data_IF_228205949986
#
_entry.id   IF_228205949986
#
_cell.length_a   1.000
_cell.length_b   1.000
_cell.length_c   1.000
_cell.angle_alpha   90.00
_cell.angle_beta   90.00
_cell.angle_gamma   90.00
#
_symmetry.space_group_name_H-M   'P 1'
#
loop_
_entity.id
_entity.type
_entity.pdbx_description
1 polymer ?
#
# COMPACT_ATOMS: atom_id res chain seq x y z
N UNK A 1 -44.61 9.36 16.21
CA UNK A 1 -43.92 8.26 15.69
C UNK A 1 -43.39 9.39 14.38
N UNK A 2 -43.78 10.04 13.48
CA UNK A 2 -42.94 10.60 12.38
C UNK A 2 -42.23 11.38 12.40
N UNK A 3 -41.75 12.00 13.44
CA UNK A 3 -40.85 12.88 13.74
C UNK A 3 -39.28 11.89 13.75
N UNK A 4 -39.50 11.00 14.67
CA UNK A 4 -37.97 9.97 14.74
C UNK A 4 -37.91 9.27 13.37
N UNK A 5 -38.79 8.94 12.69
CA UNK A 5 -38.43 8.34 11.46
C UNK A 5 -37.70 9.48 9.98
N UNK A 6 -38.35 10.46 10.73
CA UNK A 6 -37.62 11.33 9.77
C UNK A 6 -35.97 11.81 10.02
N UNK A 7 -35.99 11.39 10.98
CA UNK A 7 -34.48 12.00 11.57
C UNK A 7 -33.67 10.77 11.36
N UNK A 8 -34.02 9.80 11.28
CA UNK A 8 -33.33 8.23 11.29
C UNK A 8 -33.19 8.01 9.41
N UNK A 9 -34.08 8.66 8.78
CA UNK A 9 -33.58 8.77 7.28
C UNK A 9 -32.50 10.07 6.99
N UNK A 10 -33.02 11.19 7.57
CA UNK A 10 -31.85 12.15 7.57
C UNK A 10 -30.03 11.78 7.78
N UNK A 11 -30.39 11.45 8.96
CA UNK A 11 -28.79 10.78 9.43
C UNK A 11 -28.16 9.77 8.02
N UNK A 12 -29.36 8.58 7.92
CA UNK A 12 -28.63 7.65 6.99
C UNK A 12 -27.97 8.52 5.95
N UNK A 13 -28.93 9.30 5.37
CA UNK A 13 -28.52 10.54 3.97
C UNK A 13 -27.37 10.86 4.26
N UNK A 14 -27.00 11.45 5.76
CA UNK A 14 -25.71 12.17 5.99
C UNK A 14 -24.46 11.21 5.85
N UNK A 15 -24.80 10.18 6.45
CA UNK A 15 -23.67 8.73 6.33
C UNK A 15 -23.55 8.33 4.53
N UNK A 16 -24.22 8.26 4.14
CA UNK A 16 -24.01 7.93 2.32
C UNK A 16 -23.40 8.98 1.37
N UNK A 17 -23.69 10.35 1.94
CA UNK A 17 -23.21 11.71 1.24
C UNK A 17 -21.70 11.36 1.32
N UNK A 18 -21.61 11.19 2.53
CA UNK A 18 -20.00 11.69 3.61
C UNK A 18 -19.50 10.43 3.00
N UNK A 19 -19.60 8.73 2.77
CA UNK A 19 -19.25 7.86 2.55
C UNK A 19 -19.22 8.08 1.18
N UNK A 20 -19.89 7.92 0.03
CA UNK A 20 -19.69 8.34 -1.04
C UNK A 20 -18.84 9.75 -1.59
N UNK A 21 -18.45 11.14 -0.75
CA UNK A 21 -17.10 11.70 -1.07
C UNK A 21 -15.91 11.21 -0.09
N UNK A 22 -15.94 10.78 0.28
CA UNK A 22 -14.89 9.78 1.01
C UNK A 22 -14.10 9.16 -0.17
N UNK A 23 -15.04 8.00 -0.06
CA UNK A 23 -14.82 7.12 -1.41
C UNK A 23 -14.32 7.33 -2.61
N UNK A 24 -14.76 8.79 -3.35
CA UNK A 24 -14.60 9.39 -4.13
C UNK A 24 -12.89 10.02 -3.98
N UNK A 25 -12.84 10.75 -2.74
CA UNK A 25 -11.59 11.30 -2.27
C UNK A 25 -9.91 10.12 -2.08
N UNK A 26 -10.50 8.98 -2.13
CA UNK A 26 -9.30 7.97 -1.64
C UNK A 26 -8.84 7.01 -2.62
N UNK A 27 -10.06 6.85 -3.52
CA UNK A 27 -9.94 5.98 -4.51
C UNK A 27 -8.67 6.47 -5.13
N UNK A 28 -7.74 7.28 -5.40
CA UNK A 28 -6.90 7.62 -5.74
C UNK A 28 -5.21 8.18 -5.50
N UNK A 29 -5.45 7.31 -3.91
CA UNK A 29 -4.74 7.79 -3.21
C UNK A 29 -4.00 6.17 -3.09
N UNK A 30 -3.03 5.79 -3.41
CA UNK A 30 -2.14 4.61 -3.33
C UNK A 30 -0.52 4.93 -2.75
N UNK A 31 -0.06 5.20 -2.25
CA UNK A 31 0.89 5.08 -1.20
C UNK A 31 1.96 4.17 -2.14
N UNK A 32 1.95 3.33 -2.09
CA UNK A 32 2.77 1.81 -2.72
C UNK A 32 3.13 2.23 -3.93
N UNK A 33 2.35 3.01 -4.64
CA UNK A 33 2.46 3.37 -6.40
C UNK A 33 3.51 4.43 -6.36
N UNK A 34 4.17 5.24 -5.73
CA UNK A 34 4.62 6.03 -5.46
C UNK A 34 5.71 6.11 -4.68
N UNK A 35 6.24 4.76 -4.13
CA UNK A 35 7.21 4.69 -4.01
C UNK A 35 8.76 4.00 -3.72
N UNK A 36 7.81 3.15 -5.05
CA UNK A 36 9.00 2.54 -5.95
C UNK A 36 9.99 3.73 -7.11
N UNK A 37 11.11 4.04 -6.91
CA UNK A 37 11.71 4.43 -8.15
C UNK A 37 11.48 3.86 -9.31
N UNK A 38 11.33 4.95 -10.11
CA UNK A 38 11.23 4.25 -11.79
C UNK A 38 12.61 3.44 -12.26
N UNK A 39 13.96 3.89 -11.86
CA UNK A 39 15.54 3.36 -12.01
C UNK A 39 15.81 2.56 -11.07
N UNK A 40 14.92 2.13 -10.07
CA UNK A 40 15.44 1.43 -8.76
C UNK A 40 16.75 0.48 -9.68
N UNK A 41 16.01 -0.68 -10.56
CA UNK A 41 17.14 -1.00 -11.41
C UNK A 41 18.31 -0.91 -12.15
N UNK A 42 18.32 0.12 -12.85
CA UNK A 42 20.10 0.92 -13.39
C UNK A 42 20.23 1.29 -11.89
N UNK A 43 20.09 2.18 -11.03
CA UNK A 43 20.50 2.64 -9.57
C UNK A 43 21.20 1.44 -9.00
N UNK A 44 20.35 0.58 -8.63
CA UNK A 44 21.08 -0.81 -7.98
C UNK A 44 22.07 -1.14 -8.62
N UNK A 45 22.14 -1.48 -10.16
CA UNK A 45 23.23 -2.11 -10.94
C UNK A 45 24.56 -0.91 -10.78
N UNK A 46 24.73 0.28 -10.63
CA UNK A 46 25.63 1.20 -10.81
C UNK A 46 26.29 1.48 -9.12
N UNK A 47 25.19 1.35 -8.56
CA UNK A 47 25.59 1.10 -6.44
C UNK A 47 26.82 -0.19 -6.24
N UNK A 48 26.25 -1.31 -6.89
CA UNK A 48 27.18 -2.67 -6.93
C UNK A 48 28.18 -2.42 -7.35
N UNK A 49 28.19 -1.87 -9.08
CA UNK A 49 29.84 -1.70 -9.98
C UNK A 49 30.23 -0.38 -9.48
N UNK A 50 30.04 0.18 -8.80
CA UNK A 50 30.91 1.19 -7.99
C UNK A 50 31.24 0.82 -6.53
N UNK A 51 31.32 -0.29 -5.72
CA UNK A 51 31.79 -0.67 -4.89
C UNK A 51 31.09 0.15 -3.78
N UNK A 52 29.79 0.37 -3.77
CA UNK A 52 29.06 1.09 -2.97
C UNK A 52 29.74 2.48 -2.63
N UNK A 53 30.59 2.85 -3.23
CA UNK A 53 31.13 4.71 -3.52
C UNK A 53 30.19 5.52 -3.83
N UNK A 54 28.54 5.06 -4.07
CA UNK A 54 28.15 5.92 -5.07
C UNK A 54 26.63 6.00 -4.61
N UNK A 55 26.12 7.45 -4.37
CA UNK A 55 25.07 7.87 -3.95
C UNK A 55 23.60 7.57 -4.92
N UNK A 56 22.89 6.65 -5.21
CA UNK A 56 21.66 6.26 -5.91
C UNK A 56 20.93 8.03 -6.12
N UNK A 57 21.10 8.01 -7.07
CA UNK A 57 19.82 8.92 -7.75
C UNK A 57 18.62 8.87 -8.09
N UNK A 58 17.26 8.57 -7.22
CA UNK A 58 16.15 8.00 -7.44
C UNK A 58 15.22 8.85 -8.27
N UNK A 59 14.80 8.53 -9.03
CA UNK A 59 13.61 9.20 -9.89
C UNK A 59 12.06 8.58 -9.52
N UNK A 60 11.82 9.20 -9.05
CA UNK A 60 10.22 8.94 -8.67
C UNK A 60 8.98 9.51 -9.21
N UNK A 61 7.61 8.94 -9.48
CA UNK A 61 6.36 9.07 -10.16
C UNK A 61 5.84 10.81 -9.72
N UNK A 62 5.52 11.42 -10.80
CA UNK A 62 5.01 12.44 -10.58
C UNK A 62 3.73 12.58 -9.91
N UNK A 63 3.02 13.19 -8.48
CA UNK A 63 1.89 13.36 -8.16
C UNK A 63 0.73 13.82 -8.89
N UNK A 64 -0.08 12.71 -8.82
CA UNK A 64 -1.25 13.13 -10.44
C UNK A 64 -2.26 13.82 -9.43
N UNK A 65 -2.36 14.12 -8.36
CA UNK A 65 -3.17 14.97 -7.19
C UNK A 65 -2.68 16.28 -6.94
N UNK A 66 -3.53 17.58 -6.40
CA UNK A 66 -3.00 18.15 -5.68
C UNK A 66 -3.18 18.44 -4.02
N UNK A 67 -2.07 18.00 -3.61
CA UNK A 67 -1.88 17.33 -2.19
C UNK A 67 -2.86 18.20 -1.30
N UNK A 68 -2.66 19.99 -1.36
CA UNK A 68 -3.49 20.61 0.07
C UNK A 68 -4.96 20.79 -0.48
N UNK A 69 -4.98 20.74 -2.05
CA UNK A 69 -6.81 20.58 -2.43
C UNK A 69 -7.01 19.66 -1.85
N UNK A 70 -6.60 18.24 -1.83
CA UNK A 70 -6.92 17.12 -1.13
C UNK A 70 -7.29 16.95 0.43
N UNK A 71 -6.22 17.51 1.16
CA UNK A 71 -6.16 18.32 2.07
C UNK A 71 -7.55 18.98 2.67
N UNK A 72 -7.89 19.74 2.00
CA UNK A 72 -9.09 21.16 2.38
C UNK A 72 -10.39 20.18 2.15
N UNK A 73 -10.11 18.64 1.10
CA UNK A 73 -11.51 18.70 0.74
C UNK A 73 -11.67 17.40 1.89
N UNK A 74 -10.57 16.57 2.53
CA UNK A 74 -11.02 16.05 3.74
C UNK A 74 -11.63 16.22 4.77
N UNK A 75 -10.52 17.81 5.04
CA UNK A 75 -11.26 18.31 6.39
C UNK A 75 -12.62 19.30 6.34
N UNK A 76 -12.96 19.27 4.92
CA UNK A 76 -14.22 20.20 5.21
C UNK A 76 -15.53 18.63 4.76
N UNK A 77 -15.26 17.77 5.29
CA UNK A 77 -16.33 16.70 5.64
C UNK A 77 -17.32 16.79 6.70
N UNK A 78 -18.48 17.14 6.50
CA UNK A 78 -19.31 17.33 7.57
C UNK A 78 -19.92 16.51 8.59
N UNK A 79 -18.88 16.10 9.16
CA UNK A 79 -18.80 14.60 10.33
C UNK A 79 -19.49 14.58 11.14
N UNK A 80 -20.15 16.26 11.97
CA UNK A 80 -20.64 16.79 12.60
C UNK A 80 -22.53 16.04 12.49
N UNK A 81 -22.53 16.27 11.20
CA UNK A 81 -24.01 15.65 10.86
C UNK A 81 -24.26 13.95 10.75
N UNK A 82 -23.44 13.29 11.58
CA UNK A 82 -23.40 11.90 11.90
C UNK A 82 -23.64 11.70 13.30
N UNK A 83 -24.86 11.34 13.76
CA UNK A 83 -25.37 10.99 14.96
C UNK A 83 -24.87 10.40 15.78
N UNK A 84 -24.22 9.18 15.20
CA UNK A 84 -23.95 7.85 15.89
C UNK A 84 -21.89 8.45 16.21
N UNK A 85 -21.54 8.41 17.62
CA UNK A 85 -20.25 8.53 17.56
C UNK A 85 -19.22 7.39 17.05
N UNK A 86 -20.06 6.36 17.32
CA UNK A 86 -18.32 5.39 16.87
C UNK A 86 -18.51 5.15 15.19
N UNK A 87 -19.40 5.87 14.34
CA UNK A 87 -19.46 6.15 12.46
C UNK A 87 -18.57 7.67 12.59
N UNK A 88 -18.90 8.61 13.10
CA UNK A 88 -18.24 9.64 12.86
C UNK A 88 -16.96 9.68 13.36
N UNK A 89 -16.30 8.77 14.56
CA UNK A 89 -14.79 8.43 14.98
C UNK A 89 -14.38 7.63 14.01
N UNK A 90 -14.69 6.73 13.13
CA UNK A 90 -14.75 5.81 12.12
C UNK A 90 -14.27 6.73 11.09
N UNK A 91 -14.88 7.61 10.43
CA UNK A 91 -14.75 8.37 9.45
C UNK A 91 -13.54 9.64 9.77
N UNK A 92 -13.59 10.11 10.78
CA UNK A 92 -12.71 11.02 11.51
C UNK A 92 -11.03 10.38 11.13
N UNK A 93 -11.17 9.24 11.90
CA UNK A 93 -9.96 8.51 11.70
C UNK A 93 -9.31 7.74 9.90
N UNK A 94 -10.20 7.53 9.40
CA UNK A 94 -10.45 7.10 7.75
C UNK A 94 -10.03 8.84 7.05
N UNK A 95 -10.00 9.84 7.57
CA UNK A 95 -10.05 10.92 7.08
C UNK A 95 -8.59 11.80 7.94
N UNK A 96 -8.14 11.26 8.53
CA UNK A 96 -6.67 11.61 9.53
C UNK A 96 -5.64 10.49 8.98
N UNK A 97 -6.14 9.21 8.64
CA UNK A 97 -5.28 8.31 8.08
C UNK A 97 -4.92 8.78 6.06
N UNK A 98 -5.86 8.88 5.70
CA UNK A 98 -5.42 9.45 4.03
C UNK A 98 -4.82 10.64 3.76
N UNK A 99 -5.29 11.39 4.86
CA UNK A 99 -3.98 12.52 4.87
C UNK A 99 -2.53 12.91 5.62
N UNK A 100 -2.91 11.99 6.32
CA UNK A 100 -0.52 11.23 6.66
C UNK A 100 -0.68 10.67 5.09
N UNK A 101 -1.36 9.55 5.01
CA UNK A 101 -0.75 9.07 3.32
C UNK A 101 -0.23 10.13 2.28
N UNK A 102 -1.62 11.08 2.32
CA UNK A 102 -1.17 12.28 1.10
C UNK A 102 0.34 13.02 1.42
N UNK A 103 0.27 13.36 2.90
CA UNK A 103 1.66 14.37 3.28
C UNK A 103 3.18 13.03 2.87
N UNK A 104 2.95 11.50 3.31
CA UNK A 104 3.82 10.41 2.89
C UNK A 104 3.77 10.79 1.65
N UNK A 105 3.18 10.67 0.34
CA UNK A 105 3.04 10.91 -0.68
C UNK A 105 3.59 12.16 -1.41
N UNK A 106 3.27 13.32 -0.82
CA UNK A 106 3.84 14.60 -1.19
C UNK A 106 5.13 14.97 -0.81
N UNK A 107 5.63 14.44 0.05
CA UNK A 107 7.24 14.48 0.59
C UNK A 107 8.30 13.63 0.03
N UNK A 108 8.02 12.52 -0.51
CA UNK A 108 8.62 11.12 -1.20
C UNK A 108 10.15 11.63 -1.60
N UNK A 109 9.88 13.11 -2.78
CA UNK A 109 10.53 13.02 -3.57
C UNK A 109 11.97 14.85 -3.02
N UNK A 110 11.27 14.96 -1.48
CA UNK A 110 11.69 16.00 -1.30
C UNK A 110 12.79 15.85 -0.50
N UNK A 111 14.29 17.08 -0.24
CA UNK A 111 15.44 16.71 0.14
C UNK A 111 15.08 16.66 1.98
N UNK A 112 15.91 16.35 2.77
CA UNK A 112 15.74 16.69 3.83
C UNK A 112 14.98 15.33 5.07
N UNK A 113 14.86 14.30 4.43
CA UNK A 113 14.56 12.64 4.82
C UNK A 113 12.86 13.47 5.47
N UNK A 114 11.92 14.41 4.91
CA UNK A 114 10.87 14.80 5.14
C UNK A 114 9.81 13.04 4.86
N UNK A 115 9.89 12.53 3.66
CA UNK A 115 9.24 11.42 3.47
C UNK A 115 9.41 10.84 4.64
N UNK A 116 10.85 10.21 5.08
CA UNK A 116 10.96 9.81 6.20
C UNK A 116 10.36 10.09 7.53
N UNK A 117 10.32 11.36 7.98
CA UNK A 117 9.76 12.04 8.99
C UNK A 117 8.69 11.96 8.87
N UNK A 118 7.53 12.28 8.05
CA UNK A 118 6.36 11.92 7.86
C UNK A 118 5.90 10.34 7.87
N UNK A 119 6.57 9.50 7.72
CA UNK A 119 5.73 7.96 7.66
C UNK A 119 6.49 7.25 9.18
N UNK A 120 7.35 8.27 9.91
CA UNK A 120 7.57 7.66 11.27
C UNK A 120 6.49 8.05 12.04
N UNK A 121 5.67 9.47 11.95
CA UNK A 121 5.10 10.71 12.61
C UNK A 121 4.10 9.38 12.31
N UNK A 122 3.48 9.00 11.08
CA UNK A 122 1.95 7.84 10.39
C UNK A 122 1.95 6.89 10.72
N UNK A 123 3.18 5.97 10.77
CA UNK A 123 3.17 4.63 11.05
C UNK A 123 4.27 4.01 12.10
N UNK A 124 4.34 5.03 12.54
CA UNK A 124 4.97 5.13 13.99
C UNK A 124 6.43 4.46 13.87
N UNK A 125 7.69 4.29 14.89
CA UNK A 125 8.62 3.86 15.41
C UNK A 125 8.75 2.37 14.76
N UNK A 126 9.32 1.56 14.78
CA UNK A 126 9.53 -0.06 14.58
C UNK A 126 10.02 -0.11 16.37
N UNK A 127 9.19 -0.88 17.08
CA UNK A 127 9.33 -1.12 18.57
C UNK A 127 10.37 -2.53 18.64
N UNK A 128 11.10 -2.20 19.76
CA UNK A 128 12.17 -3.41 19.73
C UNK A 128 11.53 -4.68 19.82
N UNK A 129 10.64 -5.09 19.88
CA UNK A 129 9.55 -6.62 19.82
C UNK A 129 9.77 -6.74 18.41
N UNK A 130 9.71 -5.31 17.47
CA UNK A 130 9.40 -5.85 16.20
C UNK A 130 10.79 -6.01 15.34
N UNK A 131 12.12 -5.24 15.93
CA UNK A 131 13.28 -5.54 15.64
C UNK A 131 13.68 -6.49 16.21
N UNK A 132 13.46 -7.32 17.37
CA UNK A 132 13.76 -8.70 17.99
C UNK A 132 13.14 -9.72 16.98
N UNK A 133 12.09 -9.75 16.71
CA UNK A 133 11.24 -10.36 15.59
C UNK A 133 11.44 -10.45 14.28
N UNK A 134 12.49 -9.03 14.10
CA UNK A 134 12.73 -9.35 12.43
C UNK A 134 14.34 -9.74 12.47
N UNK A 135 14.99 -9.58 13.21
CA UNK A 135 16.02 -10.24 13.63
C UNK A 135 15.99 -11.72 13.85
N UNK A 136 14.98 -12.38 14.61
CA UNK A 136 14.38 -13.77 14.64
C UNK A 136 14.28 -14.56 13.48
N UNK A 137 12.99 -13.77 12.77
CA UNK A 137 12.79 -13.82 11.52
C UNK A 137 13.90 -13.90 10.06
N UNK A 138 15.02 -13.03 10.08
CA UNK A 138 16.63 -13.01 9.07
C UNK A 138 16.98 -13.92 9.92
N UNK A 139 17.29 -14.72 11.06
CA UNK A 139 18.03 -15.75 11.65
C UNK A 139 17.62 -17.11 11.99
N UNK A 140 16.49 -16.95 11.54
CA UNK A 140 15.44 -18.53 11.77
C UNK A 140 15.91 -19.15 10.78
N UNK A 141 16.91 -19.84 10.56
CA UNK A 141 17.66 -21.29 9.47
C UNK A 141 16.40 -22.16 10.41
N UNK A 142 14.90 -22.28 9.19
CA UNK A 142 14.38 -22.97 9.47
C UNK A 142 15.47 -24.38 8.91
N UNK A 143 15.40 -25.29 10.09
CA UNK A 143 16.12 -26.83 9.48
C UNK A 143 15.40 -27.31 8.07
N UNK A 144 16.29 -26.93 6.96
CA UNK A 144 15.33 -27.39 5.79
C UNK A 144 15.99 -28.45 5.34
N UNK A 145 14.42 -29.24 5.93
CA UNK A 145 14.11 -30.84 5.39
C UNK A 145 14.53 -31.01 3.95
N UNK A 146 15.10 -31.87 3.59
CA UNK A 146 15.45 -32.08 1.96
C UNK A 146 14.39 -31.76 1.07
N UNK A 147 12.66 -32.12 1.76
CA UNK A 147 11.84 -31.68 0.97
C UNK A 147 11.75 -30.12 0.60
N UNK A 148 12.45 -29.31 1.61
CA UNK A 148 12.22 -27.49 1.28
C UNK A 148 13.29 -26.99 0.25
N UNK A 149 14.61 -28.33 0.46
CA UNK A 149 15.49 -27.66 -0.97
C UNK A 149 14.65 -27.71 -1.78
N UNK A 150 13.35 -28.72 -2.18
CA UNK A 150 12.93 -29.03 -3.64
C UNK A 150 11.21 -28.19 -3.57
N UNK A 151 11.61 -27.00 -2.85
CA UNK A 151 10.41 -26.09 -3.22
C UNK A 151 10.53 -25.23 -4.43
N UNK A 152 9.52 -26.01 -5.06
CA UNK A 152 9.77 -25.60 -6.37
C UNK A 152 9.40 -24.11 -6.50
N UNK A 153 11.24 -23.36 -7.40
CA UNK A 153 11.27 -22.49 -7.17
C UNK A 153 10.40 -21.65 -8.41
N UNK A 154 9.36 -20.89 -8.49
CA UNK A 154 8.63 -20.87 -9.36
C UNK A 154 8.99 -19.57 -10.26
N UNK A 155 9.13 -19.60 -11.68
CA UNK A 155 9.17 -18.62 -12.50
C UNK A 155 8.13 -16.94 -12.25
N UNK A 156 8.54 -16.31 -12.76
CA UNK A 156 7.43 -15.11 -13.12
C UNK A 156 6.29 -15.52 -13.83
N UNK A 157 6.38 -16.44 -14.70
CA UNK A 157 5.07 -17.32 -15.17
C UNK A 157 4.67 -18.13 -14.83
N UNK A 158 5.21 -18.98 -13.75
CA UNK A 158 4.30 -19.74 -12.89
C UNK A 158 3.57 -19.11 -11.61
N UNK A 159 3.81 -17.84 -11.84
CA UNK A 159 3.78 -17.13 -10.40
C UNK A 159 2.24 -16.41 -11.42
N UNK A 160 2.37 -15.86 -12.32
CA UNK A 160 1.04 -15.85 -13.13
C UNK A 160 0.25 -16.44 -13.72
N UNK A 161 0.74 -17.67 -13.78
CA UNK A 161 -0.26 -18.88 -14.10
C UNK A 161 -1.46 -19.33 -13.08
N UNK A 162 -0.35 -19.57 -11.29
CA UNK A 162 -1.14 -19.51 -10.66
C UNK A 162 -2.13 -18.94 -10.05
N UNK A 163 -1.85 -17.48 -10.38
CA UNK A 163 -3.12 -15.99 -9.83
C UNK A 163 -4.17 -16.42 -10.98
N UNK A 164 -3.64 -16.43 -12.22
CA UNK A 164 -4.45 -16.88 -13.24
C UNK A 164 -5.78 -18.00 -12.83
N UNK A 165 -5.17 -18.91 -12.69
CA UNK A 165 -5.80 -20.03 -12.11
C UNK A 165 -6.55 -19.91 -10.96
N UNK A 166 -6.26 -18.99 -9.90
CA UNK A 166 -6.84 -18.80 -8.61
C UNK A 166 -7.84 -17.51 -8.67
N UNK A 167 -7.85 -16.51 -9.96
CA UNK A 167 -8.78 -15.77 -10.26
C UNK A 167 -9.66 -16.57 -11.09
N UNK A 168 -9.69 -17.32 -11.79
CA UNK A 168 -11.09 -18.13 -12.89
C UNK A 168 -11.48 -18.70 -11.54
N UNK A 169 -10.77 -19.89 -10.62
CA UNK A 169 -11.43 -20.45 -9.55
C UNK A 169 -12.41 -20.23 -8.31
N UNK A 170 -11.90 -18.77 -7.79
CA UNK A 170 -13.00 -17.95 -7.04
C UNK A 170 -13.43 -16.49 -7.37
N UNK A 171 -13.68 -16.43 -8.78
CA UNK A 171 -14.19 -15.63 -9.42
C UNK A 171 -13.95 -14.17 -9.22
N UNK A 172 -12.95 -13.64 -9.14
CA UNK A 172 -12.09 -12.54 -8.91
C UNK A 172 -11.95 -11.87 -10.41
N UNK A 173 -12.33 -10.26 -10.21
CA UNK A 173 -11.98 -9.34 -11.35
C UNK A 173 -10.28 -8.97 -11.09
N UNK A 174 -9.35 -9.27 -11.74
CA UNK A 174 -8.32 -8.44 -11.42
C UNK A 174 -7.16 -8.95 -12.55
N UNK A 175 -6.85 -7.75 -13.20
CA UNK A 175 -5.34 -7.75 -14.08
C UNK A 175 -4.17 -8.45 -13.47
N UNK A 176 -3.32 -9.08 -14.49
CA UNK A 176 -1.75 -9.24 -13.69
C UNK A 176 -0.96 -8.19 -14.48
N UNK A 177 0.04 -7.66 -14.05
CA UNK A 177 1.02 -7.00 -14.41
C UNK A 177 2.14 -7.31 -14.28
N UNK A 178 3.14 -7.63 -14.62
CA UNK A 178 4.74 -7.45 -14.93
C UNK A 178 5.59 -6.38 -14.84
N UNK A 179 6.41 -6.04 -13.94
CA UNK A 179 7.14 -5.07 -13.58
C UNK A 179 8.89 -5.01 -13.02
N UNK A 180 10.06 -4.63 -13.78
CA UNK A 180 11.04 -4.26 -13.38
C UNK A 180 11.56 -3.94 -12.34
N UNK A 181 10.74 -2.18 -12.35
CA UNK A 181 10.91 -1.12 -11.29
C UNK A 181 10.59 -1.01 -10.25
N UNK A 182 10.29 -2.61 -9.14
CA UNK A 182 9.82 -2.89 -8.29
C UNK A 182 11.20 -3.47 -6.81
N UNK A 183 10.80 -2.83 -5.61
CA UNK A 183 11.83 -3.76 -4.74
C UNK A 183 11.25 -4.53 -4.24
N UNK A 184 9.76 -4.57 -3.89
CA UNK A 184 9.37 -6.20 -3.56
C UNK A 184 8.87 -6.89 -4.92
N UNK A 185 9.15 -8.41 -4.46
CA UNK A 185 8.54 -9.38 -5.49
C UNK A 185 7.18 -9.13 -5.77
N UNK A 186 6.18 -9.03 -5.70
CA UNK A 186 4.85 -8.74 -5.86
C UNK A 186 4.14 -7.32 -4.97
N UNK A 187 3.37 -6.59 -5.84
CA UNK A 187 2.37 -5.62 -5.18
C UNK A 187 1.00 -6.00 -5.87
N UNK A 188 -0.31 -5.39 -4.83
CA UNK A 188 -1.43 -5.67 -5.36
C UNK A 188 -1.60 -3.53 -5.67
N UNK A 189 -2.11 -3.66 -6.47
CA UNK A 189 -2.87 -2.46 -7.18
C UNK A 189 -4.06 -2.15 -6.91
N UNK A 190 -4.74 -1.27 -5.85
CA UNK A 190 -5.97 -1.25 -6.12
C UNK A 190 -7.10 -0.14 -6.57
N UNK A 191 -6.58 0.69 -7.09
CA UNK A 191 -6.72 1.86 -8.00
C UNK A 191 -6.84 1.24 -9.52
N UNK A 192 -6.27 -0.24 -9.93
CA UNK A 192 -5.81 -0.55 -11.27
C UNK A 192 -6.05 -1.82 -10.99
N UNK A 193 -6.98 -2.16 -10.01
CA UNK A 193 -7.48 -3.76 -9.52
C UNK A 193 -6.66 -4.69 -10.42
N UNK A 194 -4.94 -4.69 -9.37
CA UNK A 194 -4.19 -5.56 -10.21
C UNK A 194 -3.31 -6.38 -9.68
N UNK A 195 -2.75 -7.27 -9.86
CA UNK A 195 -1.50 -8.10 -9.00
C UNK A 195 -0.37 -7.54 -10.29
N UNK A 196 0.64 -6.94 -9.49
CA UNK A 196 1.61 -6.69 -10.14
C UNK A 196 2.99 -7.46 -9.61
N UNK A 197 3.77 -8.65 -10.01
CA UNK A 197 4.31 -9.34 -10.51
C UNK A 197 5.45 -8.78 -10.22
N UNK A 198 7.10 -9.16 -9.80
CA UNK A 198 8.16 -8.50 -10.27
C UNK A 198 8.86 -9.11 -11.09
N UNK A 199 9.34 -8.81 -12.42
CA UNK A 199 10.14 -9.92 -13.15
C UNK A 199 11.35 -9.89 -12.47
N UNK A 200 11.66 -11.38 -12.04
CA UNK A 200 12.53 -12.11 -11.50
C UNK A 200 12.89 -13.47 -12.18
N UNK A 201 14.10 -13.71 -12.18
CA UNK A 201 14.14 -15.52 -12.13
C UNK A 201 13.39 -16.33 -11.56
N UNK A 202 13.60 -16.09 -10.41
CA UNK A 202 13.47 -17.34 -9.52
C UNK A 202 12.56 -16.57 -7.82
N UNK A 203 11.46 -17.57 -7.98
CA UNK A 203 10.60 -16.79 -6.96
C UNK A 203 10.64 -18.45 -5.76
N UNK A 204 10.53 -17.59 -5.00
CA UNK A 204 10.39 -18.41 -3.17
C UNK A 204 8.55 -18.06 -2.71
N UNK A 205 7.74 -19.28 -2.34
CA UNK A 205 6.56 -18.87 -2.05
C UNK A 205 6.55 -20.16 -1.10
N UNK A 206 6.35 -19.52 0.02
CA UNK A 206 5.64 -20.10 1.29
C UNK A 206 4.32 -20.18 1.37
N UNK A 207 3.71 -20.94 0.68
CA UNK A 207 2.29 -21.33 0.92
C UNK A 207 2.16 -21.66 2.26
N UNK A 208 1.64 -20.53 2.62
CA UNK A 208 0.87 -21.19 3.86
C UNK A 208 -0.64 -21.55 3.94
N UNK A 209 -0.19 -23.14 3.95
CA UNK A 209 -1.39 -24.04 4.75
C UNK A 209 -1.89 -23.45 5.84
N UNK A 210 -3.50 -23.03 6.02
CA UNK A 210 -4.46 -22.41 6.68
C UNK A 210 -5.26 -23.53 6.98
#
# INVERSE_FOLDING_TARGET
>A
MNVSFKEEKLNQAAIYDIDANVHRLVRSIELLAYINPLNIAQERKSFFKEKFNYQPDFKYRKVKFKPYKLHRLFFSQRLERIENNQIQSLYKDIIYTYSGLVQCIETIKEPGNKFYFNSLRFFGTPTEKMVDNAKFILHHQVPVSEKALFEKTLSTEDAIEYFKNFRDQYGFDFSIKTSTAMSAAAMVSNNEQSYISRKIKNFRITILNY
#
